data_IF_225513618525
#
_entry.id   IF_225513618525
#
_cell.length_a   1.000
_cell.length_b   1.000
_cell.length_c   1.000
_cell.angle_alpha   90.00
_cell.angle_beta   90.00
_cell.angle_gamma   90.00
#
_symmetry.space_group_name_H-M   'P 1'
#
loop_
_entity.id
_entity.type
_entity.pdbx_description
1 polymer ?
#
# COMPACT_ATOMS: atom_id res chain seq x y z
N UNK A 1 -0.83 -4.06 13.77
CA UNK A 1 -1.62 -3.35 13.02
C UNK A 1 -3.14 -2.53 13.12
N UNK A 2 -3.47 -2.06 12.48
CA UNK A 2 -4.29 -0.67 12.56
C UNK A 2 -5.79 -0.77 12.41
N UNK A 3 -7.09 -0.80 13.55
CA UNK A 3 -8.23 -1.02 13.31
C UNK A 3 -8.56 -2.14 13.55
N UNK A 4 -7.66 -3.56 13.77
CA UNK A 4 -8.35 -5.03 13.55
C UNK A 4 -7.11 -5.57 13.85
N UNK A 5 -7.76 -6.96 14.18
CA UNK A 5 -6.28 -7.69 14.65
C UNK A 5 -4.98 -8.32 13.62
N UNK A 6 -4.15 -8.61 14.08
CA UNK A 6 -3.30 -9.59 12.96
C UNK A 6 -4.69 -10.26 12.18
N UNK A 7 -3.71 -10.77 10.84
CA UNK A 7 -3.71 -11.75 9.45
C UNK A 7 -4.97 -11.00 9.37
N UNK A 8 -5.62 -9.78 9.55
CA UNK A 8 -6.98 -9.57 8.93
C UNK A 8 -6.32 -8.80 7.58
N UNK A 9 -7.35 -8.44 6.61
CA UNK A 9 -7.16 -7.11 5.82
C UNK A 9 -8.93 -6.90 5.92
N UNK A 10 -9.09 -5.51 6.05
CA UNK A 10 -10.03 -5.01 6.89
C UNK A 10 -10.44 -3.38 5.96
N UNK A 11 -11.61 -2.97 5.84
CA UNK A 11 -12.05 -1.77 5.14
C UNK A 11 -13.32 -1.17 6.52
N UNK A 12 -12.34 0.17 6.67
CA UNK A 12 -12.92 0.88 7.44
C UNK A 12 -13.16 2.37 7.24
N UNK A 13 -14.62 3.06 8.18
CA UNK A 13 -14.91 3.75 7.46
C UNK A 13 -14.71 5.04 8.81
N UNK A 14 -14.07 5.99 8.41
CA UNK A 14 -13.62 6.49 10.14
C UNK A 14 -14.40 8.14 9.59
N UNK A 15 -14.74 8.67 10.62
CA UNK A 15 -16.02 9.60 10.73
C UNK A 15 -15.24 10.45 12.16
N UNK A 16 -13.66 10.47 12.54
CA UNK A 16 -13.52 11.63 13.08
C UNK A 16 -11.54 11.13 13.32
N UNK A 17 -10.67 12.21 13.72
CA UNK A 17 -9.32 11.74 13.39
C UNK A 17 -8.74 10.85 14.55
N UNK A 18 -7.59 10.14 14.25
CA UNK A 18 -6.96 9.39 15.08
C UNK A 18 -6.04 9.77 15.74
N UNK A 19 -6.21 9.66 17.08
CA UNK A 19 -5.11 9.99 17.95
C UNK A 19 -4.47 9.49 18.68
N UNK A 20 -4.79 8.36 18.65
CA UNK A 20 -4.34 7.37 19.48
C UNK A 20 -3.34 5.82 18.78
N UNK A 21 -2.73 5.41 20.08
CA UNK A 21 -2.17 4.48 19.54
C UNK A 21 -2.80 2.86 18.65
N UNK A 22 -2.32 2.39 18.03
CA UNK A 22 -3.38 1.16 17.25
C UNK A 22 -3.64 0.38 18.45
N UNK A 23 -3.86 -0.15 19.72
CA UNK A 23 -4.32 -0.97 20.90
C UNK A 23 -5.96 -0.41 21.12
N UNK A 24 -5.02 1.37 20.93
CA UNK A 24 -6.60 1.90 21.83
C UNK A 24 -7.99 2.18 21.26
N UNK A 25 -7.87 2.16 19.61
CA UNK A 25 -8.88 2.61 18.78
C UNK A 25 -9.22 1.46 17.79
N UNK A 26 -9.74 0.08 18.49
CA UNK A 26 -9.81 -1.03 17.50
C UNK A 26 -11.66 -1.25 17.50
N UNK A 27 -11.55 -1.04 16.16
CA UNK A 27 -13.31 -0.90 15.93
C UNK A 27 -13.80 -1.82 14.53
N UNK A 28 -15.26 -2.07 15.05
CA UNK A 28 -16.01 -2.66 13.80
C UNK A 28 -15.40 -1.98 12.48
N UNK A 29 -15.02 -3.26 11.38
CA UNK A 29 -14.75 -2.90 10.08
C UNK A 29 -15.95 -2.57 9.00
N UNK A 30 -16.36 -2.33 8.43
CA UNK A 30 -17.21 -2.32 7.29
C UNK A 30 -17.13 -3.52 6.87
N UNK A 31 -16.16 -3.88 6.00
CA UNK A 31 -16.15 -5.26 5.74
C UNK A 31 -14.60 -6.20 5.86
N UNK A 32 -14.31 -7.07 6.75
CA UNK A 32 -13.25 -7.51 6.87
C UNK A 32 -12.80 -9.24 6.48
N UNK A 33 -12.03 -9.99 6.03
CA UNK A 33 -11.37 -11.16 5.87
C UNK A 33 -10.43 -11.62 6.68
N UNK A 34 -10.28 -12.13 7.08
CA UNK A 34 -9.44 -12.93 7.77
C UNK A 34 -8.88 -13.78 6.45
N UNK A 35 -7.13 -13.57 6.83
CA UNK A 35 -5.99 -14.49 5.78
C UNK A 35 -5.65 -15.53 6.52
N UNK A 36 -5.43 -15.68 7.91
CA UNK A 36 -4.99 -16.52 8.55
C UNK A 36 -3.32 -16.07 8.99
N UNK A 37 -2.71 -15.45 8.27
CA UNK A 37 -1.24 -15.77 8.28
C UNK A 37 -0.88 -14.24 8.49
N UNK A 38 0.83 -13.77 9.40
CA UNK A 38 0.93 -12.33 9.57
C UNK A 38 1.59 -12.05 8.47
N UNK A 39 2.15 -12.91 7.27
CA UNK A 39 3.10 -12.61 6.20
C UNK A 39 2.54 -13.03 4.51
N UNK A 40 2.06 -11.80 4.13
CA UNK A 40 1.70 -12.09 2.57
C UNK A 40 2.13 -13.61 2.22
N UNK A 41 3.39 -13.52 2.48
CA UNK A 41 4.39 -14.23 1.61
C UNK A 41 3.82 -16.04 1.69
N UNK A 42 3.04 -16.11 2.69
CA UNK A 42 2.87 -17.49 3.44
C UNK A 42 1.77 -17.90 2.05
N UNK A 43 0.97 -17.23 1.76
CA UNK A 43 0.16 -17.84 0.16
C UNK A 43 -0.11 -16.32 -0.29
N UNK A 44 0.16 -15.79 -0.84
CA UNK A 44 0.07 -14.97 -1.92
C UNK A 44 -1.01 -14.49 -2.72
N UNK A 45 -1.27 -15.82 -3.41
CA UNK A 45 -2.57 -16.14 -4.07
C UNK A 45 -3.72 -15.77 -3.09
N UNK A 46 -3.85 -16.40 -1.81
CA UNK A 46 -4.77 -16.18 -1.30
C UNK A 46 -4.69 -14.43 -0.65
N UNK A 47 -3.85 -14.32 -0.17
CA UNK A 47 -3.64 -12.11 0.39
C UNK A 47 -3.88 -11.54 -1.01
N UNK A 48 -3.98 -11.67 -2.30
CA UNK A 48 -4.40 -11.10 -3.57
C UNK A 48 -5.97 -11.49 -3.50
N UNK A 49 -6.91 -12.73 -3.03
CA UNK A 49 -8.02 -13.14 -2.88
C UNK A 49 -8.49 -12.37 -1.96
N UNK A 50 -8.15 -12.33 -1.24
CA UNK A 50 -8.29 -11.11 0.49
C UNK A 50 -8.53 -9.67 -0.02
N UNK A 51 -7.62 -9.57 -0.30
CA UNK A 51 -8.03 -7.98 -0.97
C UNK A 51 -8.59 -7.48 -1.83
N UNK A 52 -8.98 -8.11 -3.23
CA UNK A 52 -9.86 -8.45 -4.20
C UNK A 52 -11.05 -8.68 -3.49
N UNK A 53 -11.65 -9.12 -2.50
CA UNK A 53 -13.08 -8.95 -1.52
C UNK A 53 -13.30 -7.85 -1.24
N UNK A 54 -11.88 -7.07 -0.20
CA UNK A 54 -11.55 -5.52 0.43
C UNK A 54 -12.01 -4.85 -0.33
N UNK A 55 -11.84 -4.68 -1.68
CA UNK A 55 -11.83 -3.72 -2.74
C UNK A 55 -13.35 -3.87 -3.84
N UNK A 56 -13.98 -5.19 -3.43
CA UNK A 56 -15.11 -5.23 -4.31
C UNK A 56 -16.09 -4.64 -3.69
N UNK A 57 -16.09 -4.93 -1.99
CA UNK A 57 -16.90 -4.05 -0.63
C UNK A 57 -16.66 -2.60 -0.39
N UNK A 58 -15.89 -1.86 -1.36
CA UNK A 58 -15.09 -0.52 -1.13
C UNK A 58 -16.12 0.16 -2.57
N UNK A 59 -16.09 -0.85 -3.39
CA UNK A 59 -16.65 -0.39 -4.85
C UNK A 59 -17.87 -0.61 -4.89
N UNK A 60 -18.98 -1.33 -3.52
CA UNK A 60 -20.20 -1.17 -3.64
C UNK A 60 -20.62 -0.36 -2.29
N UNK A 61 -19.86 0.72 -1.64
CA UNK A 61 -20.04 2.09 -1.53
C UNK A 61 -20.91 3.12 -1.97
N UNK A 62 -21.97 3.23 -1.57
CA UNK A 62 -22.98 4.79 -2.02
C UNK A 62 -23.07 6.05 -1.20
N UNK A 63 -22.38 7.17 -1.10
CA UNK A 63 -21.30 7.33 -2.06
C UNK A 63 -20.19 6.39 -2.09
N UNK A 64 -19.27 6.72 -3.00
CA UNK A 64 -17.79 6.31 -2.99
C UNK A 64 -17.22 7.76 -2.48
N UNK A 65 -16.08 7.15 -1.06
CA UNK A 65 -15.58 7.91 -0.36
C UNK A 65 -13.67 8.01 -0.70
N UNK A 66 -13.19 9.13 -0.45
CA UNK A 66 -11.50 8.49 -0.35
C UNK A 66 -11.29 7.35 0.38
N UNK A 67 -10.24 6.62 -0.45
CA UNK A 67 -10.02 5.32 -0.32
C UNK A 67 -8.22 6.16 0.38
N UNK A 68 -7.71 5.11 1.95
CA UNK A 68 -6.23 5.37 1.93
C UNK A 68 -6.24 3.68 1.98
N UNK A 69 -4.73 2.97 1.40
CA UNK A 69 -4.70 1.39 1.34
C UNK A 69 -3.15 1.88 1.78
N UNK A 70 -2.94 1.31 3.13
CA UNK A 70 -1.60 1.01 3.88
C UNK A 70 -1.44 -0.18 3.30
N UNK A 71 -0.23 -0.34 2.45
CA UNK A 71 0.66 -1.54 2.20
C UNK A 71 1.34 -2.26 3.57
N UNK A 72 1.46 -3.50 2.73
CA UNK A 72 2.81 -4.70 4.19
C UNK A 72 4.25 -3.97 3.82
N UNK A 73 4.66 -2.87 3.25
CA UNK A 73 6.33 -2.58 3.58
C UNK A 73 7.07 -3.51 3.61
N UNK A 74 6.92 -4.64 2.57
CA UNK A 74 7.90 -5.53 2.15
C UNK A 74 8.42 -5.17 0.82
N UNK A 75 9.63 -4.54 0.44
CA UNK A 75 10.08 -3.85 -0.78
C UNK A 75 10.78 -4.45 -1.62
N UNK A 76 10.89 -6.12 -1.47
CA UNK A 76 11.99 -7.13 -2.58
C UNK A 76 10.94 -8.29 -3.07
N UNK A 77 11.00 -9.12 -3.53
CA UNK A 77 11.08 -10.28 -4.21
C UNK A 77 9.14 -10.48 -3.98
N UNK A 78 8.72 -10.98 -3.52
CA UNK A 78 6.80 -11.60 -3.06
C UNK A 78 6.69 -9.95 -2.78
N UNK A 79 6.80 -9.28 -2.48
CA UNK A 79 6.59 -7.97 -2.06
C UNK A 79 6.39 -6.98 -2.87
N UNK A 80 7.75 -6.81 -3.71
CA UNK A 80 7.30 -5.99 -5.04
C UNK A 80 6.10 -6.41 -5.87
N UNK A 81 5.94 -7.92 -6.00
CA UNK A 81 4.65 -8.71 -6.66
C UNK A 81 3.30 -8.68 -6.53
N UNK A 82 3.38 -8.57 -4.81
CA UNK A 82 1.93 -8.45 -4.29
C UNK A 82 1.38 -6.40 -4.41
N UNK A 83 2.95 -5.61 -4.47
CA UNK A 83 2.04 -4.29 -4.46
C UNK A 83 1.95 -4.03 -5.63
N UNK A 84 2.49 -4.48 -6.84
CA UNK A 84 2.14 -4.69 -8.13
C UNK A 84 0.61 -4.95 -8.40
N UNK A 85 0.42 -6.08 -7.61
CA UNK A 85 -0.86 -6.54 -7.51
C UNK A 85 -2.29 -5.90 -7.07
N UNK A 86 -1.53 -5.18 -6.14
CA UNK A 86 -2.33 -4.14 -5.23
C UNK A 86 -2.82 -2.50 -6.15
N UNK A 87 -2.07 -2.21 -6.77
CA UNK A 87 -1.91 -0.78 -7.45
C UNK A 87 -3.06 -1.26 -8.15
N UNK A 88 -2.59 -2.39 -9.32
CA UNK A 88 -4.11 -2.82 -10.26
C UNK A 88 -4.71 -3.31 -10.08
N UNK A 89 -5.55 -3.72 -8.82
CA UNK A 89 -6.86 -3.96 -7.90
C UNK A 89 -7.37 -2.57 -7.20
N UNK A 90 -6.35 -1.57 -6.68
CA UNK A 90 -6.86 -0.49 -6.34
C UNK A 90 -7.49 0.76 -7.50
N UNK A 91 -6.15 0.83 -8.30
CA UNK A 91 -6.36 1.77 -9.00
C UNK A 91 -6.31 3.26 -8.51
N UNK A 92 -5.20 3.07 -7.54
CA UNK A 92 -5.08 4.59 -7.18
C UNK A 92 -4.84 5.75 -7.65
N UNK A 93 -5.34 6.90 -7.68
CA UNK A 93 -4.65 7.97 -8.79
C UNK A 93 -3.44 8.71 -7.79
N UNK A 94 -3.10 8.56 -6.73
CA UNK A 94 -1.67 8.69 -6.19
C UNK A 94 -1.53 7.75 -5.46
N UNK A 95 0.13 7.59 -6.04
CA UNK A 95 0.93 6.71 -4.80
C UNK A 95 1.92 7.57 -4.16
N UNK A 96 1.45 7.26 -2.47
CA UNK A 96 3.14 8.01 -1.95
C UNK A 96 3.95 7.34 -1.69
N UNK A 97 5.43 7.67 -1.62
CA UNK A 97 6.59 6.46 -1.38
C UNK A 97 7.14 7.14 -0.54
N UNK A 98 7.05 6.55 1.10
CA UNK A 98 8.64 7.13 1.43
C UNK A 98 9.46 6.36 1.78
N UNK A 99 10.51 7.01 1.34
CA UNK A 99 11.55 6.41 1.08
C UNK A 99 12.18 6.73 2.69
N UNK A 100 13.64 5.28 2.95
CA UNK A 100 14.48 5.38 3.61
C UNK A 100 15.61 6.28 3.24
N UNK A 101 16.91 6.83 4.24
CA UNK A 101 17.69 6.98 4.63
C UNK A 101 18.68 5.93 3.83
N UNK A 102 18.55 5.02 3.83
CA UNK A 102 19.15 3.96 3.29
C UNK A 102 18.70 3.61 1.51
N UNK A 103 19.40 3.78 0.88
CA UNK A 103 19.33 3.68 -1.16
C UNK A 103 18.64 2.29 -1.32
N UNK A 104 19.80 1.71 -0.35
CA UNK A 104 19.46 0.28 -0.47
C UNK A 104 18.53 -0.74 -0.17
N UNK A 105 18.05 -0.05 0.77
CA UNK A 105 16.32 -0.81 0.69
C UNK A 105 14.94 0.33 0.65
N UNK A 106 15.06 0.79 -0.46
CA UNK A 106 13.99 1.94 -1.02
C UNK A 106 13.76 0.76 -2.31
N UNK A 107 12.25 1.42 -2.91
CA UNK A 107 11.75 0.74 -3.79
C UNK A 107 12.18 1.59 -4.78
N UNK A 108 12.52 0.81 -6.27
CA UNK A 108 12.76 1.68 -7.25
C UNK A 108 11.33 2.64 -7.64
N UNK A 109 11.33 3.84 -7.89
CA UNK A 109 10.27 4.78 -8.17
C UNK A 109 8.81 4.01 -8.42
N UNK A 110 8.03 3.88 -7.72
CA UNK A 110 6.35 3.20 -8.51
C UNK A 110 5.96 4.13 -8.93
N UNK A 111 6.17 3.83 -10.69
CA UNK A 111 5.39 4.80 -11.34
C UNK A 111 4.37 3.79 -12.47
N UNK A 112 3.61 4.49 -13.04
CA UNK A 112 2.84 3.73 -13.74
C UNK A 112 3.26 2.76 -14.80
N UNK A 113 4.41 3.31 -14.88
CA UNK A 113 4.78 2.34 -16.15
C UNK A 113 5.93 1.23 -15.62
N UNK A 114 6.54 1.60 -14.52
CA UNK A 114 6.72 0.08 -13.28
C UNK A 114 5.86 -0.65 -13.23
N UNK A 115 5.02 -0.48 -12.59
CA UNK A 115 3.69 -1.08 -12.65
C UNK A 115 2.89 -1.45 -13.81
N UNK A 116 2.96 -1.49 -14.70
CA UNK A 116 2.73 -1.89 -16.27
C UNK A 116 3.79 -2.95 -17.26
N UNK A 117 4.55 -2.75 -16.73
CA UNK A 117 5.80 -3.85 -17.28
C UNK A 117 5.87 -4.88 -16.37
N UNK A 118 6.45 -4.78 -14.78
CA UNK A 118 7.19 -5.45 -13.98
C UNK A 118 6.25 -6.17 -13.22
N UNK A 119 6.53 -7.77 -13.03
CA UNK A 119 6.08 -9.03 -12.76
C UNK A 119 5.02 -8.62 -11.89
N UNK A 120 3.87 -8.63 -11.22
CA UNK A 120 2.95 -8.88 -10.23
C UNK A 120 2.54 -10.68 -9.83
N UNK A 121 2.06 -10.68 -8.45
CA UNK A 121 1.86 -12.19 -8.23
C UNK A 121 0.91 -12.69 -8.91
N UNK A 122 -0.29 -12.15 -9.48
CA UNK A 122 -0.97 -12.72 -10.28
C UNK A 122 -1.25 -11.94 -11.43
N UNK A 123 -0.81 -10.83 -11.92
CA UNK A 123 -0.65 -9.66 -12.95
C UNK A 123 0.71 -10.13 -13.93
N UNK A 124 0.48 -9.79 -15.09
CA UNK A 124 2.18 -9.46 -15.77
C UNK A 124 2.73 -10.10 -15.74
N UNK A 125 2.74 -12.14 -15.49
CA UNK A 125 3.00 -12.92 -15.86
C UNK A 125 4.08 -13.15 -17.02
N UNK A 126 3.34 -12.80 -17.98
CA UNK A 126 3.98 -12.69 -19.63
C UNK A 126 4.51 -11.77 -19.62
N UNK A 127 5.58 -11.51 -20.42
CA UNK A 127 6.39 -9.99 -20.86
C UNK A 127 5.10 -9.62 -21.97
N UNK A 128 5.46 -8.16 -21.97
CA UNK A 128 4.33 -7.46 -23.01
C UNK A 128 4.94 -7.70 -24.09
N UNK A 129 3.75 -7.80 -25.10
CA UNK A 129 3.90 -7.88 -26.47
C UNK A 129 4.18 -6.74 -27.23
N UNK A 130 3.46 -5.92 -27.10
CA UNK A 130 3.95 -4.66 -27.00
C UNK A 130 3.71 -3.56 -25.55
N UNK A 131 4.91 -3.12 -25.03
CA UNK A 131 5.18 -2.32 -23.72
C UNK A 131 4.14 -1.15 -23.95
N UNK A 132 4.78 -0.35 -24.98
CA UNK A 132 4.01 1.11 -25.31
C UNK A 132 2.67 1.00 -24.99
N UNK A 133 1.70 0.30 -25.49
CA UNK A 133 0.30 -0.17 -25.41
C UNK A 133 -0.35 -0.67 -23.79
N UNK A 134 0.83 -1.59 -23.51
CA UNK A 134 0.33 -2.15 -22.23
C UNK A 134 0.86 -0.30 -20.52
N UNK A 135 1.56 0.30 -20.80
CA UNK A 135 1.84 1.22 -20.64
C UNK A 135 0.01 2.23 -20.34
N UNK A 136 -0.21 2.27 -21.83
CA UNK A 136 -1.44 3.29 -22.13
C UNK A 136 -2.77 2.66 -21.34
N UNK A 137 -2.50 1.60 -21.39
CA UNK A 137 -3.87 0.69 -20.52
C UNK A 137 -3.50 0.41 -19.05
N UNK A 138 -2.55 0.66 -18.28
CA UNK A 138 -2.29 0.82 -17.30
C UNK A 138 -2.96 2.33 -16.64
N UNK A 139 -3.37 2.03 -15.39
CA UNK A 139 -3.89 3.27 -14.63
C UNK A 139 -3.24 4.18 -14.48
N UNK A 140 -2.50 5.60 -14.67
CA UNK A 140 -2.00 6.22 -14.51
C UNK A 140 -2.26 6.80 -13.15
N UNK A 141 -0.96 7.36 -11.89
CA UNK A 141 -1.21 7.63 -10.81
C UNK A 141 -0.28 8.76 -10.49
N UNK A 142 -0.22 9.26 -9.45
CA UNK A 142 0.70 10.50 -9.23
C UNK A 142 1.64 10.06 -8.65
N UNK A 143 2.85 9.89 -9.09
CA UNK A 143 3.99 9.41 -7.71
C UNK A 143 4.75 11.00 -6.86
N UNK A 144 4.03 10.55 -5.64
CA UNK A 144 5.16 11.48 -4.61
C UNK A 144 5.99 10.85 -3.76
N UNK A 145 7.36 11.21 -4.12
CA UNK A 145 8.42 10.81 -3.31
C UNK A 145 8.50 11.65 -2.15
N UNK A 146 8.26 10.92 -1.10
CA UNK A 146 8.68 11.46 0.37
C UNK A 146 9.75 10.91 1.29
N UNK A 147 11.01 12.11 1.12
CA UNK A 147 12.30 11.39 1.72
C UNK A 147 12.16 11.16 3.44
N UNK A 148 12.56 10.38 3.66
CA UNK A 148 13.25 10.40 5.35
C UNK A 148 14.21 11.66 5.58
N UNK A 149 13.84 12.70 6.71
CA UNK A 149 14.90 13.48 7.04
C UNK A 149 15.13 13.26 8.14
N UNK A 150 15.84 12.16 8.44
CA UNK A 150 16.63 11.56 9.41
C UNK A 150 18.41 12.14 9.59
N UNK A 151 18.31 12.56 8.56
CA UNK A 151 19.73 13.54 8.36
C UNK A 151 19.31 15.18 8.84
N UNK A 152 19.08 15.00 9.54
CA UNK A 152 19.12 16.49 10.61
C UNK A 152 19.09 16.37 11.85
N UNK A 153 20.21 15.16 12.02
CA UNK A 153 20.34 15.33 13.62
C UNK A 153 21.69 16.75 13.63
N UNK A 154 21.43 17.66 13.46
CA UNK A 154 21.71 18.87 14.40
C UNK A 154 21.14 19.02 15.55
N UNK A 155 21.86 18.77 16.71
CA UNK A 155 21.25 18.45 17.90
C UNK A 155 20.36 19.71 18.22
N UNK A 156 19.01 19.11 19.08
CA UNK A 156 18.05 19.35 19.03
C UNK A 156 18.50 20.06 20.75
N UNK A 157 19.47 20.78 20.82
CA UNK A 157 20.28 21.88 22.03
C UNK A 157 19.37 23.06 20.94
N UNK A 158 18.15 23.01 21.28
CA UNK A 158 17.41 24.72 21.70
C UNK A 158 18.11 24.90 22.49
N UNK A 159 19.08 25.87 23.16
CA UNK A 159 19.54 26.42 24.24
C UNK A 159 18.58 27.48 24.37
N UNK A 160 17.15 27.70 25.25
CA UNK A 160 17.09 28.25 25.35
C UNK A 160 17.80 29.17 26.71
N UNK A 161 17.69 30.60 26.09
CA UNK A 161 18.59 31.09 26.20
C UNK A 161 17.82 31.94 27.53
N UNK A 162 18.47 31.89 28.70
CA UNK A 162 17.21 32.57 30.00
C UNK A 162 16.57 33.93 29.21
#
# INVERSE_FOLDING_TARGET
>A
TEFSPPATLSLHILKQPILEPPFCHQKHATKMVFYGETTPSYDPSLYVKCLKFIIEAYQELDPMLPLVVNTMGFPEGVGVMLLIDTIHLVKPDIVVQIESFNKAANLPPVTHEFVALEEGWMCNKTPAKDPAQKIEETHQHELILLPTLVIQRRDFSFKLKP
#
